data_IF_092396344486
#
_entry.id   IF_092396344486
#
_cell.length_a   1.000
_cell.length_b   1.000
_cell.length_c   1.000
_cell.angle_alpha   90.00
_cell.angle_beta   90.00
_cell.angle_gamma   90.00
#
_symmetry.space_group_name_H-M   'P 1'
#
loop_
_entity.id
_entity.type
_entity.pdbx_description
1 polymer ?
#
# COMPACT_ATOMS: atom_id res chain seq x y z
N UNK A 1 8.33 -13.83 -12.45
CA UNK A 1 8.09 -12.50 -12.09
C UNK A 1 6.47 -11.81 -12.65
N UNK A 2 6.42 -11.23 -11.70
CA UNK A 2 4.61 -10.08 -11.93
C UNK A 2 5.04 -8.74 -10.69
N UNK A 3 4.45 -7.55 -11.67
CA UNK A 3 4.34 -6.70 -10.84
C UNK A 3 3.19 -6.19 -10.04
N UNK A 4 2.74 -6.21 -8.41
CA UNK A 4 1.70 -6.36 -8.49
C UNK A 4 1.50 -4.42 -7.79
N UNK A 5 0.09 -4.03 -8.24
CA UNK A 5 -0.11 -2.59 -7.25
C UNK A 5 -1.61 -2.80 -6.79
N UNK A 6 -0.87 -2.29 -5.12
CA UNK A 6 -2.18 -2.28 -4.36
C UNK A 6 -2.47 -1.00 -3.95
N UNK A 7 -3.73 -0.75 -4.03
CA UNK A 7 -4.18 0.85 -3.61
C UNK A 7 -4.92 0.45 -2.07
N UNK A 8 -4.63 1.10 -0.89
CA UNK A 8 -5.45 0.41 -0.07
C UNK A 8 -5.51 1.79 0.82
N UNK A 9 -6.60 1.66 1.90
CA UNK A 9 -6.28 2.93 2.70
C UNK A 9 -5.47 3.17 4.14
N UNK A 10 -5.12 4.49 3.96
CA UNK A 10 -4.03 4.69 5.07
C UNK A 10 -3.84 4.11 6.25
N UNK A 11 -5.01 3.98 6.79
CA UNK A 11 -5.53 2.75 8.09
C UNK A 11 -4.83 1.74 8.19
N UNK A 12 -4.29 1.10 6.84
CA UNK A 12 -3.79 -0.23 6.60
C UNK A 12 -2.78 -0.63 6.27
N UNK A 13 -2.23 0.68 5.75
CA UNK A 13 -1.11 0.62 5.32
C UNK A 13 0.04 0.19 5.90
N UNK A 14 0.47 0.36 7.08
CA UNK A 14 1.22 0.07 7.82
C UNK A 14 1.58 -1.53 8.18
N UNK A 15 -0.17 -1.77 8.31
CA UNK A 15 0.14 -3.66 9.18
C UNK A 15 0.48 -4.25 7.38
N UNK A 16 -0.39 -3.83 6.63
CA UNK A 16 0.14 -4.73 5.09
C UNK A 16 1.48 -4.45 5.27
N UNK A 17 2.24 -3.40 4.79
CA UNK A 17 3.94 -3.26 4.53
C UNK A 17 4.57 -4.32 5.63
N UNK A 18 4.20 -3.94 6.88
CA UNK A 18 4.86 -4.94 7.79
C UNK A 18 4.63 -6.45 7.63
N UNK A 19 3.51 -7.46 7.62
CA UNK A 19 3.61 -8.53 6.91
C UNK A 19 3.69 -8.79 5.84
N UNK A 20 3.68 -8.04 4.70
CA UNK A 20 4.18 -8.38 3.65
C UNK A 20 5.81 -8.57 3.61
N UNK A 21 6.41 -7.13 4.41
CA UNK A 21 8.02 -7.78 4.28
C UNK A 21 8.74 -9.12 5.45
N UNK A 22 7.75 -9.13 6.35
CA UNK A 22 7.99 -10.34 7.03
C UNK A 22 7.76 -11.54 6.75
N UNK A 23 6.63 -11.90 5.37
CA UNK A 23 6.59 -12.91 4.56
C UNK A 23 7.63 -12.91 3.44
N UNK A 24 9.02 -11.75 3.59
CA UNK A 24 9.69 -12.14 2.25
C UNK A 24 9.62 -11.31 0.93
N UNK A 25 8.22 -10.59 1.04
CA UNK A 25 8.10 -9.52 0.06
C UNK A 25 8.70 -8.36 0.56
N UNK A 26 9.63 -7.56 -1.15
CA UNK A 26 10.06 -6.45 -1.11
C UNK A 26 8.54 -5.20 -1.92
N UNK A 27 8.63 -4.56 -0.92
CA UNK A 27 7.30 -3.54 -0.89
C UNK A 27 7.93 -2.05 -1.29
N UNK A 28 7.10 -1.34 -2.52
CA UNK A 28 7.92 0.33 -2.06
C UNK A 28 6.36 0.98 -1.92
N UNK A 29 6.44 1.65 -1.02
CA UNK A 29 5.22 2.77 -0.86
C UNK A 29 4.99 4.15 -1.20
N UNK A 30 4.39 4.34 -1.95
CA UNK A 30 4.03 5.64 -2.36
C UNK A 30 2.56 6.18 -1.72
N UNK A 31 2.80 7.70 -1.46
CA UNK A 31 1.63 8.57 -0.67
C UNK A 31 0.76 8.91 -1.91
N UNK A 32 -0.56 8.78 -2.25
CA UNK A 32 -1.09 9.08 -3.20
C UNK A 32 -2.39 9.63 -2.92
N UNK A 33 -3.33 10.00 -3.69
CA UNK A 33 -4.92 10.71 -3.21
C UNK A 33 -5.83 9.70 -3.71
N UNK A 34 -6.98 9.79 -3.41
CA UNK A 34 -8.27 8.67 -3.85
C UNK A 34 -8.86 10.06 -4.81
N UNK A 35 -9.14 9.94 -6.06
CA UNK A 35 -9.95 10.99 -7.07
C UNK A 35 -11.83 10.88 -6.78
N UNK A 36 -11.90 10.19 -5.61
CA UNK A 36 -13.46 10.08 -5.58
C UNK A 36 -14.03 11.23 -4.31
N UNK A 37 -12.93 10.50 -2.91
CA UNK A 37 -13.34 11.56 -2.20
C UNK A 37 -12.35 12.47 -1.59
N UNK A 38 -11.11 12.66 -2.94
CA UNK A 38 -10.20 13.36 -2.52
C UNK A 38 -9.25 13.31 -1.29
N UNK A 39 -9.26 11.97 -0.63
CA UNK A 39 -8.69 11.50 0.44
C UNK A 39 -7.36 11.02 0.37
N UNK A 40 -6.34 10.74 1.69
CA UNK A 40 -5.12 10.14 1.62
C UNK A 40 -5.09 8.89 1.50
N UNK A 41 -5.02 8.01 0.29
CA UNK A 41 -4.34 6.26 0.35
C UNK A 41 -3.00 6.30 0.10
N UNK A 42 -2.74 4.82 0.32
CA UNK A 42 -1.43 4.47 0.16
C UNK A 42 -1.26 3.02 -1.11
#
# INVERSE_FOLDING_TARGET
MKLIIAIVQDEDAQKLTTTLMNDGYSVTKLATTGGFLRAGNT
#
